data_IF_617780061590
#
_entry.id   IF_617780061590
#
_cell.length_a   1.000
_cell.length_b   1.000
_cell.length_c   1.000
_cell.angle_alpha   90.00
_cell.angle_beta   90.00
_cell.angle_gamma   90.00
#
_symmetry.space_group_name_H-M   'P 1'
#
loop_
_entity.id
_entity.type
_entity.pdbx_description
1 polymer ?
#
# COMPACT_ATOMS: atom_id res chain seq x y z
N UNK A 1 1.59 -22.50 29.31
CA UNK A 1 3.03 -21.05 29.26
C UNK A 1 2.60 -20.37 28.04
N UNK A 2 1.39 -19.26 28.38
CA UNK A 2 1.20 -18.55 27.61
C UNK A 2 1.98 -17.51 26.50
N UNK A 3 1.82 -17.71 25.21
CA UNK A 3 2.13 -17.75 23.91
C UNK A 3 2.01 -16.51 23.93
N UNK A 4 1.53 -15.42 24.36
CA UNK A 4 1.07 -13.88 24.31
C UNK A 4 1.70 -13.35 22.74
N UNK A 5 1.74 -13.86 21.72
CA UNK A 5 2.00 -13.21 20.33
C UNK A 5 2.29 -11.93 20.93
N UNK A 6 3.25 -11.12 20.59
CA UNK A 6 4.01 -9.49 21.16
C UNK A 6 2.90 -8.83 19.99
N UNK A 7 2.06 -8.69 20.70
CA UNK A 7 1.34 -7.57 19.19
C UNK A 7 1.59 -6.13 19.27
N UNK A 8 2.87 -5.84 18.17
CA UNK A 8 3.46 -5.06 17.75
C UNK A 8 2.20 -3.82 17.18
N UNK A 9 2.13 -2.85 17.83
CA UNK A 9 1.20 -1.92 17.50
C UNK A 9 1.34 -1.33 15.89
N UNK A 10 0.69 -1.10 15.27
CA UNK A 10 0.74 -1.07 13.78
C UNK A 10 1.60 0.31 13.84
N UNK A 11 1.93 1.53 14.81
CA UNK A 11 2.53 2.57 14.72
C UNK A 11 4.06 1.96 14.56
N UNK A 12 4.39 1.19 15.30
CA UNK A 12 5.44 0.81 16.34
C UNK A 12 6.35 -0.29 14.58
N UNK A 13 5.49 -0.57 13.35
CA UNK A 13 5.66 -1.56 12.55
C UNK A 13 6.12 -0.55 11.21
N UNK A 14 7.60 -0.56 10.65
CA UNK A 14 8.00 0.03 9.56
C UNK A 14 7.06 0.10 8.41
N UNK A 15 6.94 0.96 7.69
CA UNK A 15 5.55 1.39 6.54
C UNK A 15 5.96 -0.01 5.87
N UNK A 16 7.64 -0.22 5.68
CA UNK A 16 7.94 -1.62 4.44
C UNK A 16 7.59 -2.54 4.98
N UNK A 17 7.93 -2.69 6.46
CA UNK A 17 8.15 -4.55 6.62
C UNK A 17 6.26 -4.85 6.51
N UNK A 18 5.36 -3.28 6.69
CA UNK A 18 4.08 -3.79 7.06
C UNK A 18 3.66 -4.17 5.37
N UNK A 19 4.05 -2.96 4.68
CA UNK A 19 3.65 -3.66 2.96
C UNK A 19 4.46 -4.76 2.54
N UNK A 20 5.33 -5.16 2.77
CA UNK A 20 5.72 -6.73 2.58
C UNK A 20 5.04 -7.91 2.98
N UNK A 21 4.64 -7.81 4.40
CA UNK A 21 3.66 -8.56 4.60
C UNK A 21 2.58 -8.68 3.90
N UNK A 22 1.87 -7.59 3.20
CA UNK A 22 0.73 -7.46 3.03
C UNK A 22 0.58 -7.67 1.66
N UNK A 23 2.30 -7.49 0.61
CA UNK A 23 1.88 -8.06 -0.50
C UNK A 23 2.16 -9.92 -1.02
N UNK A 24 2.68 -10.22 0.77
CA UNK A 24 2.93 -11.72 0.57
C UNK A 24 1.89 -12.85 0.35
N UNK A 25 0.78 -11.55 1.57
CA UNK A 25 -0.69 -12.34 1.32
C UNK A 25 -1.69 -11.72 0.24
N UNK A 26 -2.16 -11.20 -0.74
CA UNK A 26 -1.99 -10.63 -1.42
C UNK A 26 -2.89 -9.41 -0.94
N UNK A 27 -2.74 -8.51 -0.09
CA UNK A 27 -3.19 -7.95 0.37
C UNK A 27 -3.16 -6.04 0.32
N UNK A 28 -2.32 -6.22 -1.09
CA UNK A 28 -1.96 -5.04 -1.32
C UNK A 28 -1.77 -5.34 -3.72
N UNK A 29 -2.68 -4.62 -3.94
CA UNK A 29 -2.74 -4.34 -5.94
C UNK A 29 -1.71 -3.17 -6.14
N UNK A 30 -0.37 -3.71 -7.07
CA UNK A 30 0.40 -2.86 -6.92
C UNK A 30 0.10 -2.78 -8.71
N UNK A 31 0.21 -1.20 -8.86
CA UNK A 31 0.40 -0.31 -10.38
C UNK A 31 1.46 0.36 -10.61
N UNK A 32 2.37 0.01 -11.90
CA UNK A 32 3.72 1.13 -12.26
C UNK A 32 2.64 1.80 -13.42
N UNK A 33 3.00 3.20 -13.14
CA UNK A 33 2.93 4.48 -13.71
C UNK A 33 4.26 4.53 -14.61
N UNK A 34 4.28 4.43 -16.04
CA UNK A 34 5.97 4.54 -16.59
C UNK A 34 5.44 5.80 -16.84
N UNK A 35 7.24 6.44 -16.95
CA UNK A 35 7.52 7.83 -16.97
C UNK A 35 6.13 8.35 -18.19
N UNK A 36 5.35 9.81 -18.25
CA UNK A 36 4.21 10.07 -18.90
C UNK A 36 3.12 9.63 -19.07
N UNK A 37 2.94 7.97 -18.73
CA UNK A 37 1.67 7.91 -17.85
C UNK A 37 0.40 7.88 -17.04
N UNK A 38 -0.35 9.67 -18.12
CA UNK A 38 -1.34 9.72 -17.06
C UNK A 38 -2.17 8.80 -15.83
N UNK A 39 -2.11 9.20 -14.71
CA UNK A 39 -3.49 8.53 -13.87
C UNK A 39 -4.33 8.94 -13.00
N UNK A 40 -4.93 8.42 -12.64
CA UNK A 40 -6.02 9.30 -11.76
C UNK A 40 -6.55 8.00 -10.94
N UNK A 41 -6.30 8.35 -9.68
CA UNK A 41 -6.93 8.05 -8.37
C UNK A 41 -7.85 9.35 -7.77
N UNK A 42 -9.52 8.10 -7.71
CA UNK A 42 -10.03 8.85 -7.33
C UNK A 42 -10.99 7.82 -6.05
N UNK A 43 -11.30 8.90 -4.69
CA UNK A 43 -11.58 8.28 -3.81
C UNK A 43 -12.98 9.08 -3.40
N UNK A 44 -14.15 8.62 -3.78
CA UNK A 44 -15.40 9.59 -3.47
C UNK A 44 -15.76 10.88 -4.41
N UNK A 45 -15.02 11.82 -3.86
CA UNK A 45 -14.91 13.07 -4.37
C UNK A 45 -13.69 13.55 -4.47
N UNK A 46 -12.81 13.09 -3.88
CA UNK A 46 -11.21 13.48 -3.93
C UNK A 46 -10.81 12.54 -5.53
N UNK A 47 -10.35 13.70 -5.96
CA UNK A 47 -9.62 12.98 -7.12
C UNK A 47 -7.46 14.14 -7.03
N UNK A 48 -7.02 12.84 -7.42
CA UNK A 48 -5.46 13.06 -7.79
C UNK A 48 -5.44 12.45 -9.24
N UNK A 49 -4.90 13.61 -9.89
CA UNK A 49 -4.50 13.26 -11.30
C UNK A 49 -2.84 13.54 -11.35
N UNK A 50 -2.26 12.91 -11.84
CA UNK A 50 -0.74 12.92 -12.37
C UNK A 50 -0.44 12.06 -13.11
N UNK A 51 0.95 12.08 -13.20
CA UNK A 51 1.60 11.49 -14.62
C UNK A 51 2.63 10.55 -13.89
N UNK A 52 2.85 9.58 -14.34
CA UNK A 52 4.49 8.81 -13.95
C UNK A 52 5.98 9.37 -14.23
N UNK A 53 6.55 8.94 -13.76
CA UNK A 53 7.22 7.56 -13.01
C UNK A 53 6.63 7.71 -11.65
N UNK A 54 5.52 6.10 -11.48
CA UNK A 54 5.20 6.60 -10.13
C UNK A 54 4.74 4.73 -9.24
N UNK A 55 4.89 4.19 -8.59
CA UNK A 55 4.59 2.88 -7.83
C UNK A 55 3.31 3.37 -7.02
N UNK A 56 2.04 2.98 -7.25
CA UNK A 56 0.69 3.09 -6.59
C UNK A 56 0.48 1.33 -6.10
N UNK A 57 0.46 1.50 -4.84
CA UNK A 57 0.24 0.51 -3.86
C UNK A 57 -1.27 0.99 -3.30
N UNK A 58 -2.25 -0.03 -3.69
CA UNK A 58 -3.58 0.12 -3.21
C UNK A 58 -3.58 -1.26 -2.02
N UNK A 59 -3.95 -1.14 -0.86
CA UNK A 59 -3.67 -1.79 0.19
C UNK A 59 -5.58 -2.06 0.27
N UNK A 60 -5.87 -3.79 0.03
CA UNK A 60 -7.17 -3.82 0.30
C UNK A 60 -7.54 -4.85 1.20
N UNK A 61 -6.90 -4.83 2.17
CA UNK A 61 -7.22 -5.88 3.47
C UNK A 61 -7.16 -4.76 4.79
#
# INVERSE_FOLDING_TARGET
>A
MEDRKNIKNIKDIATKELIEELRNRNGVKELIAEPYDSFKIMVKEQILEETGPAIILVVID
#
